data_IF_815593947961
#
_entry.id   IF_815593947961
#
_cell.length_a   1.000
_cell.length_b   1.000
_cell.length_c   1.000
_cell.angle_alpha   90.00
_cell.angle_beta   90.00
_cell.angle_gamma   90.00
#
_symmetry.space_group_name_H-M   'P 1'
#
loop_
_entity.id
_entity.type
_entity.pdbx_description
1 polymer ?
#
# COMPACT_ATOMS: atom_id res chain seq x y z
N UNK A 1 6.49 -16.05 -2.68
CA UNK A 1 4.69 -15.39 -3.06
C UNK A 1 4.06 -14.97 -1.78
N UNK A 2 3.84 -13.77 -1.86
CA UNK A 2 2.64 -13.37 -0.34
C UNK A 2 1.32 -13.24 -1.32
N UNK A 3 0.45 -12.89 -0.64
CA UNK A 3 -0.75 -12.50 -0.81
C UNK A 3 -1.25 -11.64 0.32
N UNK A 4 -2.00 -10.70 -1.02
CA UNK A 4 -2.82 -8.98 0.00
C UNK A 4 -3.99 -9.56 -0.17
N UNK A 5 -5.01 -9.20 0.84
CA UNK A 5 -6.30 -9.66 0.51
C UNK A 5 -7.12 -7.76 0.98
N UNK A 6 -7.58 -7.74 0.02
CA UNK A 6 -8.87 -6.26 0.47
C UNK A 6 -10.11 -6.89 0.70
N UNK A 7 -10.73 -6.55 1.67
CA UNK A 7 -12.89 -6.49 1.07
C UNK A 7 -12.88 -4.95 1.28
N UNK A 8 -13.47 -4.43 0.30
CA UNK A 8 -13.86 -3.11 0.03
C UNK A 8 -15.32 -3.03 0.88
N UNK A 9 -15.54 -2.34 1.53
CA UNK A 9 -17.13 -2.51 2.09
C UNK A 9 -17.74 -1.41 1.21
N UNK A 10 -17.69 -0.58 0.66
CA UNK A 10 -18.13 0.36 -0.11
C UNK A 10 -18.40 -0.48 -1.51
N UNK A 11 -17.93 -1.34 -2.41
CA UNK A 11 -18.39 -2.20 -3.13
C UNK A 11 -19.01 -3.63 -3.38
N UNK A 12 -19.16 -4.10 -1.76
CA UNK A 12 -20.19 -4.91 -1.90
C UNK A 12 -21.62 -5.32 -1.86
N UNK A 13 -21.70 -4.46 -2.25
CA UNK A 13 -23.55 -4.85 -3.19
C UNK A 13 -23.57 -4.75 -4.53
N UNK A 14 -22.07 -4.56 -5.56
CA UNK A 14 -21.80 -4.66 -6.96
C UNK A 14 -21.85 -6.38 -7.12
N UNK A 15 -21.81 -6.28 -8.56
CA UNK A 15 -21.95 -7.78 -9.18
C UNK A 15 -20.97 -7.78 -9.58
N UNK A 16 -19.68 -6.84 -10.10
CA UNK A 16 -18.68 -7.72 -10.34
C UNK A 16 -17.64 -6.43 -10.03
N UNK A 17 -16.03 -6.67 -9.99
CA UNK A 17 -15.25 -5.90 -9.45
C UNK A 17 -15.16 -4.76 -10.82
N UNK A 18 -15.45 -4.90 -11.85
CA UNK A 18 -15.43 -3.41 -13.14
C UNK A 18 -16.47 -2.87 -12.58
N UNK A 19 -17.59 -3.15 -12.79
CA UNK A 19 -18.76 -2.30 -12.01
C UNK A 19 -18.07 -1.60 -10.66
N UNK A 20 -17.74 -2.20 -9.59
CA UNK A 20 -17.01 -1.55 -8.71
C UNK A 20 -16.19 0.24 -9.01
N UNK A 21 -14.86 -0.49 -9.75
CA UNK A 21 -14.68 0.49 -10.42
C UNK A 21 -14.76 1.73 -11.23
N UNK A 22 -15.73 1.48 -11.99
CA UNK A 22 -16.62 2.08 -12.92
C UNK A 22 -17.72 3.42 -12.07
N UNK A 23 -18.12 2.70 -10.90
CA UNK A 23 -19.26 3.51 -9.74
C UNK A 23 -17.87 4.37 -8.87
N UNK A 24 -16.53 4.27 -9.27
CA UNK A 24 -15.87 4.59 -8.28
C UNK A 24 -15.57 4.21 -7.05
N UNK A 25 -15.79 3.10 -6.34
CA UNK A 25 -16.41 2.30 -5.41
C UNK A 25 -14.89 2.02 -4.97
N UNK A 26 -14.01 1.92 -5.63
CA UNK A 26 -12.50 1.13 -5.65
C UNK A 26 -11.53 2.40 -6.22
N UNK A 27 -11.47 3.47 -5.95
CA UNK A 27 -10.95 4.59 -6.58
C UNK A 27 -9.18 4.53 -6.53
N UNK A 28 -8.34 3.17 -5.94
CA UNK A 28 -7.20 2.95 -5.72
C UNK A 28 -6.51 1.86 -7.04
N UNK A 29 -8.12 1.60 -8.04
CA UNK A 29 -7.95 0.64 -8.85
C UNK A 29 -7.95 1.22 -10.24
N UNK A 30 -7.25 0.84 -11.79
CA UNK A 30 -7.87 1.31 -13.11
C UNK A 30 -8.34 0.24 -13.69
N UNK A 31 -9.29 0.59 -14.49
CA UNK A 31 -9.48 -0.55 -15.78
C UNK A 31 -8.68 -0.08 -17.04
N UNK A 32 -7.69 -1.02 -17.60
CA UNK A 32 -7.27 -1.23 -18.96
C UNK A 32 -7.93 -2.43 -19.89
N UNK A 33 -8.55 -2.51 -20.83
CA UNK A 33 -8.57 -3.44 -21.63
C UNK A 33 -9.54 -4.35 -20.89
N UNK A 34 -10.65 -4.10 -19.77
CA UNK A 34 -11.25 -5.12 -18.81
C UNK A 34 -10.42 -5.48 -18.13
N UNK A 35 -9.14 -5.50 -18.15
CA UNK A 35 -8.16 -5.56 -17.02
C UNK A 35 -8.10 -5.03 -15.99
N UNK A 36 -8.58 -4.98 -14.52
CA UNK A 36 -8.14 -4.33 -12.94
C UNK A 36 -7.22 -4.31 -12.91
N UNK A 37 -6.48 -3.28 -12.46
CA UNK A 37 -4.93 -3.26 -11.86
C UNK A 37 -5.10 -2.08 -10.70
N UNK A 38 -4.17 -2.49 -9.62
CA UNK A 38 -3.78 -1.37 -8.60
C UNK A 38 -2.61 -0.17 -9.15
N UNK A 39 -3.46 1.18 -8.79
CA UNK A 39 -2.75 1.89 -9.15
C UNK A 39 -1.09 2.21 -8.72
N UNK A 40 -0.32 2.61 -9.02
CA UNK A 40 1.05 2.38 -8.85
C UNK A 40 1.00 3.51 -7.54
N UNK A 41 0.44 4.57 -7.85
CA UNK A 41 0.64 5.72 -6.96
C UNK A 41 -0.18 5.63 -5.71
N UNK A 42 -0.71 4.92 -5.34
CA UNK A 42 -1.97 4.27 -4.39
C UNK A 42 -0.97 3.84 -3.04
N UNK A 43 -1.32 3.77 -1.82
CA UNK A 43 -0.59 3.54 -0.50
C UNK A 43 -0.38 2.01 -0.88
N UNK A 44 -1.55 1.32 -1.04
CA UNK A 44 -1.93 -0.22 -1.19
C UNK A 44 -0.44 -0.84 -1.79
N UNK A 45 -0.09 -0.04 -3.41
CA UNK A 45 1.08 -0.57 -4.44
C UNK A 45 2.42 -0.26 -3.39
N UNK A 46 2.93 0.80 -2.27
CA UNK A 46 3.73 0.90 -1.33
C UNK A 46 3.68 -0.42 -0.78
N UNK A 47 2.98 -0.87 0.27
CA UNK A 47 2.59 -2.16 0.93
C UNK A 47 2.86 -3.24 0.04
N UNK A 48 2.18 -3.79 -0.67
CA UNK A 48 2.80 -4.87 -1.92
C UNK A 48 4.25 -4.64 -2.12
N UNK A 49 4.86 -3.01 -2.58
CA UNK A 49 6.31 -3.47 -2.55
C UNK A 49 7.02 -3.75 -1.04
N UNK A 50 6.45 -2.68 -0.46
CA UNK A 50 7.41 -2.95 1.00
C UNK A 50 7.50 -4.42 1.47
N UNK A 51 6.16 -5.30 1.74
CA UNK A 51 5.88 -6.80 2.05
C UNK A 51 7.17 -7.44 0.93
N UNK A 52 6.68 -7.52 -0.18
CA UNK A 52 7.74 -8.50 -1.40
C UNK A 52 9.20 -8.10 -0.98
N UNK A 53 9.72 -7.01 -1.10
CA UNK A 53 11.06 -6.82 -0.36
C UNK A 53 11.72 -7.21 0.42
N UNK A 54 10.98 -6.70 1.92
CA UNK A 54 11.35 -7.37 3.34
C UNK A 54 11.22 -9.03 3.40
N UNK A 55 10.00 -9.66 3.07
CA UNK A 55 10.07 -10.96 2.63
C UNK A 55 11.15 -11.63 1.35
N UNK A 56 11.56 -10.85 1.04
CA UNK A 56 13.11 -11.55 -0.15
C UNK A 56 12.11 -12.31 -1.53
N UNK A 57 10.73 -11.91 -1.46
CA UNK A 57 9.94 -12.20 -2.44
C UNK A 57 9.59 -11.78 -3.64
N UNK A 58 9.23 -12.24 -4.96
CA UNK A 58 9.23 -11.86 -6.30
C UNK A 58 7.42 -11.21 -6.83
N UNK A 59 6.80 -11.69 -5.74
CA UNK A 59 5.14 -11.75 -6.92
C UNK A 59 4.29 -12.03 -5.28
N UNK A 60 3.07 -11.31 -5.62
CA UNK A 60 2.22 -10.75 -4.61
C UNK A 60 0.83 -11.43 -5.38
N UNK A 61 -0.19 -11.94 -5.13
CA UNK A 61 -1.49 -11.99 -5.37
C UNK A 61 -2.15 -10.51 -4.60
N UNK A 62 -2.35 -10.00 -5.19
CA UNK A 62 -3.27 -8.73 -4.56
C UNK A 62 -4.68 -8.68 -4.87
N UNK A 63 -5.33 -9.21 -4.03
CA UNK A 63 -6.87 -10.34 -3.95
C UNK A 63 -7.73 -9.13 -3.31
N UNK A 64 -8.93 -8.55 -4.16
CA UNK A 64 -10.07 -7.71 -3.68
C UNK A 64 -11.23 -8.68 -3.72
N UNK A 65 -11.95 -9.23 -2.30
CA UNK A 65 -13.05 -9.67 -2.06
C UNK A 65 -14.38 -9.02 -1.56
N UNK A 66 -14.97 -9.28 -2.26
CA UNK A 66 -16.76 -9.03 -1.59
C UNK A 66 -17.66 -10.41 -1.86
N UNK A 67 -18.61 -10.42 -1.34
CA UNK A 67 -19.81 -11.90 -1.39
C UNK A 67 -20.04 -12.42 -2.99
N UNK A 68 -19.86 -11.10 -3.64
CA UNK A 68 -20.29 -11.49 -4.86
C UNK A 68 -19.57 -11.74 -6.13
N UNK A 69 -18.41 -11.39 -5.47
CA UNK A 69 -16.99 -11.27 -6.38
C UNK A 69 -15.70 -11.62 -5.94
N UNK A 70 -14.72 -11.88 -6.72
CA UNK A 70 -13.60 -12.18 -6.46
C UNK A 70 -12.56 -11.79 -7.93
N UNK A 71 -11.51 -10.59 -7.41
CA UNK A 71 -10.50 -10.16 -8.13
C UNK A 71 -9.16 -10.25 -8.00
N UNK A 72 -8.22 -10.67 -8.73
CA UNK A 72 -6.68 -11.05 -8.49
C UNK A 72 -5.71 -10.76 -9.69
N UNK A 73 -5.17 -9.79 -8.93
CA UNK A 73 -4.05 -8.99 -9.74
C UNK A 73 -2.41 -9.67 -9.54
N UNK A 74 -2.03 -10.21 -9.87
CA UNK A 74 -0.38 -10.74 -10.10
C UNK A 74 0.41 -9.29 -10.23
N UNK A 75 1.47 -8.72 -8.89
CA UNK A 75 2.14 -8.07 -8.95
C UNK A 75 3.48 -8.32 -8.44
N UNK A 76 4.45 -8.32 -9.52
CA UNK A 76 5.66 -8.37 -9.49
C UNK A 76 6.74 -7.51 -8.78
N UNK A 77 7.66 -7.82 -8.25
CA UNK A 77 8.55 -7.15 -7.60
C UNK A 77 9.66 -5.90 -8.69
N UNK A 78 9.32 -4.81 -7.88
CA UNK A 78 9.56 -3.60 -9.30
C UNK A 78 10.54 -2.72 -8.47
N UNK A 79 11.51 -3.22 -8.68
CA UNK A 79 13.02 -3.02 -8.63
C UNK A 79 13.42 -1.21 -8.71
N UNK A 80 12.54 -0.78 -9.93
CA UNK A 80 12.76 0.64 -10.32
C UNK A 80 12.36 1.36 -9.28
N UNK A 81 10.86 1.05 -9.41
CA UNK A 81 9.67 1.99 -8.13
C UNK A 81 9.93 1.62 -6.71
N UNK A 82 11.14 0.20 -6.57
CA UNK A 82 11.70 0.20 -4.89
C UNK A 82 12.51 1.53 -4.77
N UNK A 83 13.47 1.65 -5.63
CA UNK A 83 14.92 2.53 -5.86
C UNK A 83 14.54 4.23 -5.87
N UNK A 84 13.56 4.03 -7.14
CA UNK A 84 13.12 5.54 -7.44
C UNK A 84 12.09 6.40 -6.43
N UNK A 85 11.04 5.33 -5.74
CA UNK A 85 9.64 5.95 -5.15
C UNK A 85 10.01 5.64 -3.37
N UNK A 86 10.61 4.49 -3.27
CA UNK A 86 10.98 3.76 -1.25
C UNK A 86 11.89 4.46 -0.91
N UNK A 87 13.13 3.99 -1.27
CA UNK A 87 14.17 4.07 -0.87
C UNK A 87 14.56 5.34 -0.12
N UNK A 88 14.42 6.22 -1.23
CA UNK A 88 14.58 7.79 -0.19
C UNK A 88 14.00 8.18 1.10
N UNK A 89 12.38 7.64 0.99
CA UNK A 89 11.56 8.25 1.60
C UNK A 89 11.44 7.37 3.14
N UNK A 90 11.66 6.38 3.20
CA UNK A 90 12.16 5.23 4.25
C UNK A 90 13.06 5.41 5.02
N UNK A 91 14.38 5.97 4.12
CA UNK A 91 15.81 6.40 4.56
C UNK A 91 15.43 7.75 5.34
N UNK A 92 14.73 8.50 4.31
CA UNK A 92 14.15 10.13 5.44
C UNK A 92 13.71 9.94 6.49
N UNK A 93 12.44 9.23 6.69
CA UNK A 93 11.75 8.95 8.01
C UNK A 93 12.49 8.14 9.12
N UNK A 94 13.75 7.30 8.61
CA UNK A 94 14.38 6.49 9.48
C UNK A 94 15.06 7.58 10.26
N UNK A 95 16.19 8.18 9.14
CA UNK A 95 16.92 8.94 10.16
C UNK A 95 16.98 10.40 10.64
N UNK A 96 16.02 10.96 10.33
CA UNK A 96 15.09 11.80 11.12
C UNK A 96 14.09 11.96 11.56
N UNK A 97 13.03 10.76 12.12
CA UNK A 97 11.47 10.67 12.77
C UNK A 97 12.19 9.13 13.38
N UNK A 98 12.68 8.03 12.86
CA UNK A 98 12.26 7.08 14.17
C UNK A 98 13.79 6.55 14.52
N UNK A 99 14.75 6.92 14.00
CA UNK A 99 16.26 6.75 15.03
C UNK A 99 16.51 7.79 16.14
N UNK A 100 15.76 8.97 15.82
CA UNK A 100 16.12 9.89 16.90
C UNK A 100 14.91 9.44 17.97
N UNK A 101 13.97 9.11 17.65
CA UNK A 101 12.79 8.96 18.55
C UNK A 101 13.37 7.45 19.79
N UNK A 102 14.13 6.68 18.73
CA UNK A 102 14.78 5.61 19.55
C UNK A 102 15.50 5.98 20.80
N UNK A 103 16.64 7.20 20.07
CA UNK A 103 17.68 7.40 20.70
C UNK A 103 17.26 8.10 22.22
N UNK A 104 16.33 9.42 21.71
CA UNK A 104 16.23 10.55 22.93
C UNK A 104 14.48 10.60 22.38
N UNK A 105 13.70 9.79 22.95
CA UNK A 105 12.10 10.27 23.13
C UNK A 105 11.61 11.18 23.47
N UNK A 106 11.19 12.11 22.46
CA UNK A 106 10.24 13.36 22.68
C UNK A 106 9.09 12.86 23.25
N UNK A 107 8.15 11.81 22.17
CA UNK A 107 6.80 11.53 22.70
C UNK A 107 6.65 10.48 23.98
N UNK A 108 6.63 10.85 25.03
CA UNK A 108 6.57 9.97 26.53
C UNK A 108 6.96 11.03 27.76
N UNK A 109 7.84 12.05 27.47
CA UNK A 109 8.13 12.95 28.24
C UNK A 109 6.79 13.76 28.77
N UNK A 110 5.92 14.40 27.44
CA UNK A 110 4.92 15.20 27.48
C UNK A 110 3.73 14.59 27.16
N UNK A 111 4.02 13.43 26.23
CA UNK A 111 2.93 12.97 25.44
C UNK A 111 2.07 13.77 24.72
N UNK A 112 2.61 14.81 23.83
CA UNK A 112 1.89 15.75 23.14
C UNK A 112 1.66 15.40 21.40
N UNK A 113 1.15 15.43 20.58
CA UNK A 113 1.13 15.53 19.59
C UNK A 113 2.32 16.26 18.59
N UNK A 114 2.52 17.23 19.18
CA UNK A 114 3.84 18.54 18.65
C UNK A 114 5.20 17.50 19.16
N UNK A 115 5.35 16.07 19.75
CA UNK A 115 6.20 15.77 19.95
C UNK A 115 6.86 14.33 19.29
N UNK A 116 5.50 14.47 18.07
CA UNK A 116 6.18 13.71 17.42
C UNK A 116 7.05 14.25 15.93
N UNK A 117 8.67 13.69 15.77
CA UNK A 117 8.73 14.21 14.63
C UNK A 117 8.48 14.08 13.43
N UNK A 118 8.59 15.25 12.69
CA UNK A 118 8.24 14.96 11.05
C UNK A 118 9.50 15.31 10.17
N UNK A 119 9.37 14.57 9.32
CA UNK A 119 10.69 14.44 8.50
C UNK A 119 10.31 15.69 7.49
N UNK A 120 11.94 16.74 7.07
CA UNK A 120 11.90 18.21 6.88
C UNK A 120 11.95 17.72 5.39
#
# INVERSE_FOLDING_TARGET
IILEIKCPYTAKDTTSALEAVEQNLLPYCSVKEGVISLKKDHAYYFQVMGQLKITERNMCYFIMHTSNWTNVEQIFFDVDFWNQKMVKILQLFYLECLLPEIVDPLYGKRSLVSDIREPA
#
